data_IF_910031632413
#
_entry.id   IF_910031632413
#
_cell.length_a   1.000
_cell.length_b   1.000
_cell.length_c   1.000
_cell.angle_alpha   90.00
_cell.angle_beta   90.00
_cell.angle_gamma   90.00
#
_symmetry.space_group_name_H-M   'P 1'
#
loop_
_entity.id
_entity.type
_entity.pdbx_description
1 polymer ?
#
# COMPACT_ATOMS: atom_id res chain seq x y z
N UNK A 1 17.81 -1.12 -3.95
CA UNK A 1 16.92 -0.48 -2.92
C UNK A 1 15.53 -0.22 -2.87
N UNK A 2 14.93 -1.16 -2.40
CA UNK A 2 13.44 -0.87 -2.27
C UNK A 2 12.46 0.02 -1.82
N UNK A 3 11.98 0.96 -2.84
CA UNK A 3 11.37 2.39 -2.96
C UNK A 3 9.97 2.07 -1.89
N UNK A 4 10.08 3.04 -0.65
CA UNK A 4 8.70 2.41 0.39
C UNK A 4 8.10 2.74 -0.24
N UNK A 5 6.73 2.54 -0.04
CA UNK A 5 5.34 2.85 -0.87
C UNK A 5 4.99 3.95 -0.65
N UNK A 6 5.03 4.77 0.38
CA UNK A 6 5.03 6.32 0.52
C UNK A 6 6.28 6.96 -0.40
N UNK A 7 7.23 6.99 -0.52
CA UNK A 7 8.30 7.57 -0.99
C UNK A 7 7.93 7.85 -2.39
N UNK A 8 7.25 7.13 -3.05
CA UNK A 8 6.24 7.41 -4.48
C UNK A 8 5.36 8.38 -4.08
N UNK A 9 4.46 8.41 -3.41
CA UNK A 9 3.36 9.44 -3.84
C UNK A 9 3.62 10.84 -3.55
N UNK A 10 3.02 11.55 -4.53
CA UNK A 10 3.57 12.93 -4.84
C UNK A 10 2.07 13.86 -5.27
N UNK A 11 1.87 14.76 -5.43
CA UNK A 11 0.91 15.31 -5.60
C UNK A 11 1.40 16.01 -7.30
N UNK A 12 0.73 16.44 -8.20
CA UNK A 12 1.34 16.85 -9.66
C UNK A 12 0.95 18.16 -9.41
N UNK A 13 1.14 19.35 -10.87
CA UNK A 13 0.71 20.19 -10.90
C UNK A 13 -0.68 20.35 -10.87
N UNK A 14 -1.82 19.73 -11.38
CA UNK A 14 -2.82 19.48 -11.34
C UNK A 14 -3.53 18.91 -10.02
N UNK A 15 -2.94 19.51 -9.03
CA UNK A 15 -3.01 19.12 -7.51
C UNK A 15 -3.95 17.74 -7.21
N UNK A 16 -3.56 16.41 -8.36
CA UNK A 16 -3.69 15.41 -7.79
C UNK A 16 -3.04 14.40 -7.13
N UNK A 17 -3.21 13.38 -6.01
CA UNK A 17 -2.36 12.49 -6.15
C UNK A 17 -1.94 11.70 -7.32
N UNK A 18 -0.74 11.13 -6.99
CA UNK A 18 -0.18 10.70 -8.02
C UNK A 18 0.81 9.36 -7.59
N UNK A 19 0.89 8.57 -7.93
CA UNK A 19 2.60 7.56 -8.06
C UNK A 19 3.21 8.07 -8.93
N UNK A 20 4.73 8.33 -8.15
CA UNK A 20 5.98 8.29 -9.38
C UNK A 20 6.71 6.91 -9.75
N UNK A 21 6.33 6.94 -10.90
CA UNK A 21 6.68 5.60 -11.74
C UNK A 21 8.57 5.96 -11.56
N UNK A 22 9.48 5.51 -10.94
CA UNK A 22 10.72 5.37 -10.63
C UNK A 22 10.95 3.95 -11.76
N UNK A 23 11.12 4.19 -12.53
CA UNK A 23 11.95 2.87 -13.14
C UNK A 23 13.43 3.19 -13.43
N UNK A 24 14.39 2.06 -12.89
CA UNK A 24 15.99 2.37 -12.70
C UNK A 24 16.32 2.26 -13.81
N UNK A 25 15.87 2.03 -15.07
CA UNK A 25 16.37 1.82 -15.90
C UNK A 25 16.32 3.14 -17.11
N UNK A 26 15.58 3.87 -16.96
CA UNK A 26 15.16 4.89 -17.82
C UNK A 26 15.40 6.00 -17.38
N UNK A 27 16.38 6.68 -17.79
CA UNK A 27 17.18 8.07 -17.79
C UNK A 27 16.01 9.14 -18.12
N UNK A 28 14.72 9.03 -18.30
CA UNK A 28 13.45 9.80 -18.47
C UNK A 28 13.25 10.39 -17.31
N UNK A 29 12.51 11.36 -17.13
CA UNK A 29 11.31 11.91 -16.24
C UNK A 29 10.78 11.28 -15.79
N UNK A 30 10.64 10.94 -14.30
CA UNK A 30 9.50 9.51 -13.94
C UNK A 30 8.31 10.14 -14.11
N UNK A 31 7.53 9.40 -14.87
CA UNK A 31 5.92 9.71 -14.90
C UNK A 31 5.15 9.51 -14.13
N UNK A 32 4.24 10.62 -13.82
CA UNK A 32 3.16 10.72 -12.96
C UNK A 32 2.01 10.48 -13.14
N UNK A 33 1.75 9.23 -12.38
CA UNK A 33 -0.16 8.27 -12.83
C UNK A 33 -1.01 8.87 -11.48
N UNK A 34 -1.88 8.98 -11.88
CA UNK A 34 -2.89 10.04 -11.03
C UNK A 34 -3.51 8.59 -9.94
N UNK A 35 -4.02 8.77 -8.97
CA UNK A 35 -4.33 7.29 -7.91
C UNK A 35 -5.89 8.14 -8.24
N UNK A 36 -6.62 7.35 -9.07
CA UNK A 36 -8.07 7.37 -9.27
C UNK A 36 -9.19 6.34 -7.94
N UNK A 37 -10.14 6.97 -8.15
CA UNK A 37 -10.97 6.46 -7.15
C UNK A 37 -11.88 5.06 -7.98
N UNK A 38 -11.99 3.88 -8.33
CA UNK A 38 -12.68 2.91 -8.91
C UNK A 38 -14.32 2.83 -8.80
N UNK A 39 -14.90 3.64 -8.07
CA UNK A 39 -16.32 4.18 -8.05
C UNK A 39 -16.73 5.02 -9.16
N UNK A 40 -15.65 6.23 -9.28
CA UNK A 40 -16.03 7.31 -9.94
C UNK A 40 -14.80 8.19 -11.47
N UNK A 41 -14.04 7.33 -11.16
CA UNK A 41 -12.74 7.87 -11.74
C UNK A 41 -12.40 8.82 -10.94
N UNK A 42 -12.67 9.75 -10.13
CA UNK A 42 -11.87 10.73 -9.62
C UNK A 42 -10.82 10.53 -8.49
N UNK A 43 -9.84 11.84 -9.04
CA UNK A 43 -8.92 11.29 -8.22
C UNK A 43 -8.57 11.32 -6.78
N UNK A 44 -8.02 10.36 -5.90
CA UNK A 44 -8.29 10.56 -4.29
C UNK A 44 -7.86 11.61 -3.88
N UNK A 45 -8.58 12.21 -2.84
CA UNK A 45 -7.78 13.28 -1.82
C UNK A 45 -6.71 12.79 -0.86
N UNK A 46 -5.55 13.39 -0.65
CA UNK A 46 -4.51 12.48 0.06
C UNK A 46 -5.06 11.96 1.37
N UNK A 47 -5.75 12.81 2.13
CA UNK A 47 -6.51 12.31 3.34
C UNK A 47 -7.25 11.13 3.36
N UNK A 48 -8.23 11.27 2.37
CA UNK A 48 -8.84 10.15 2.25
C UNK A 48 -8.63 9.19 2.00
N UNK A 49 -7.15 8.93 1.19
CA UNK A 49 -6.45 7.32 0.84
C UNK A 49 -5.69 7.12 1.70
N UNK A 50 -4.95 8.10 2.29
CA UNK A 50 -4.16 7.47 3.64
C UNK A 50 -5.52 7.11 4.94
N UNK A 51 -6.12 8.03 5.20
CA UNK A 51 -7.34 6.93 6.02
C UNK A 51 -8.06 5.46 5.40
N UNK A 52 -7.35 5.45 4.17
CA UNK A 52 -8.29 3.91 3.50
C UNK A 52 -6.98 3.18 3.47
N UNK A 53 -5.89 3.57 3.70
CA UNK A 53 -4.58 2.95 3.79
C UNK A 53 -4.67 2.38 5.39
N UNK A 54 -4.58 2.85 5.90
CA UNK A 54 -4.75 3.13 7.99
C UNK A 54 -6.15 1.83 7.93
N UNK A 55 -6.65 1.84 7.62
CA UNK A 55 -8.38 0.95 7.72
C UNK A 55 -7.98 -0.17 7.37
N UNK A 56 -7.03 0.00 6.12
CA UNK A 56 -6.98 -1.46 5.59
C UNK A 56 -6.13 -2.08 6.30
N UNK A 57 -4.70 -1.63 7.21
CA UNK A 57 -4.01 -1.95 8.35
C UNK A 57 -4.68 -2.55 8.88
N UNK A 58 -5.13 -1.91 9.43
CA UNK A 58 -5.58 -2.28 10.94
C UNK A 58 -7.08 -3.51 10.83
N UNK A 59 -7.37 -3.21 9.93
CA UNK A 59 -8.29 -4.58 9.38
C UNK A 59 -7.56 -5.96 9.32
N UNK A 60 -5.82 -5.76 9.10
CA UNK A 60 -5.30 -6.75 9.23
C UNK A 60 -4.62 -7.79 10.58
N UNK A 61 -4.98 -6.24 11.67
CA UNK A 61 -4.70 -6.57 13.20
C UNK A 61 -6.13 -7.26 13.67
N UNK A 62 -7.74 -6.49 13.34
CA UNK A 62 -8.73 -7.37 13.54
C UNK A 62 -8.70 -8.72 13.08
N UNK A 63 -8.05 -9.00 11.77
CA UNK A 63 -8.28 -10.65 11.46
C UNK A 63 -7.62 -11.23 12.33
N UNK A 64 -6.03 -10.88 12.70
CA UNK A 64 -5.35 -11.55 13.08
C UNK A 64 -6.00 -11.93 14.91
N UNK A 65 -6.46 -11.47 15.38
CA UNK A 65 -7.15 -11.07 16.17
C UNK A 65 -8.57 -12.49 16.44
N UNK A 66 -9.32 -12.28 15.19
CA UNK A 66 -10.45 -12.93 14.70
C UNK A 66 -9.42 -14.92 14.85
N UNK A 67 -8.18 -14.85 14.26
CA UNK A 67 -7.86 -16.21 13.56
C UNK A 67 -7.35 -16.71 15.21
N UNK A 68 -6.75 -15.51 15.79
CA UNK A 68 -6.58 -15.79 17.11
C UNK A 68 -8.22 -17.01 18.13
N UNK A 69 -8.80 -15.90 17.83
CA UNK A 69 -10.12 -16.62 18.53
C UNK A 69 -11.14 -18.12 18.30
N UNK A 70 -10.04 -18.28 16.80
CA UNK A 70 -10.66 -19.32 15.96
C UNK A 70 -9.74 -20.37 16.18
N UNK A 71 -8.67 -20.32 16.98
CA UNK A 71 -7.09 -20.89 16.87
C UNK A 71 -6.95 -21.57 15.82
N UNK A 72 -6.61 -20.81 14.92
CA UNK A 72 -6.17 -20.74 13.71
C UNK A 72 -5.35 -19.56 13.30
N UNK A 73 -4.04 -19.98 12.34
CA UNK A 73 -2.82 -18.58 12.07
C UNK A 73 -3.14 -18.58 10.64
N UNK A 74 -2.82 -16.72 10.67
CA UNK A 74 -2.37 -16.75 9.40
C UNK A 74 -1.34 -16.11 8.98
N UNK A 75 -0.51 -16.39 8.10
CA UNK A 75 1.54 -16.31 8.09
C UNK A 75 1.26 -15.23 6.56
N UNK A 76 2.16 -14.61 6.80
CA UNK A 76 2.41 -13.39 5.74
C UNK A 76 3.37 -14.15 4.83
N UNK A 77 3.15 -14.79 3.46
CA UNK A 77 4.03 -15.25 2.84
C UNK A 77 4.79 -14.33 1.29
N UNK A 78 4.20 -12.83 1.54
CA UNK A 78 4.70 -11.88 0.72
C UNK A 78 5.56 -11.34 1.25
N UNK A 79 6.77 -11.53 0.41
CA UNK A 79 8.05 -11.27 0.42
C UNK A 79 7.94 -9.16 0.07
N UNK A 80 8.45 -8.41 1.46
CA UNK A 80 8.62 -6.86 1.23
C UNK A 80 7.34 -6.28 1.05
N UNK A 81 6.28 -7.15 1.18
CA UNK A 81 4.94 -6.44 1.74
C UNK A 81 4.81 -5.35 3.29
N UNK A 82 3.98 -4.71 3.03
CA UNK A 82 4.05 -3.84 4.34
C UNK A 82 3.22 -4.05 5.71
N UNK A 83 2.78 -5.61 5.42
CA UNK A 83 1.73 -6.06 6.26
C UNK A 83 2.08 -6.55 7.13
N UNK A 84 2.16 -6.48 8.59
CA UNK A 84 3.22 -6.58 9.88
C UNK A 84 2.53 -7.36 11.06
N UNK A 85 1.07 -7.48 10.52
CA UNK A 85 0.43 -8.09 12.00
C UNK A 85 0.36 -9.69 11.62
N UNK A 86 0.86 -10.19 10.74
CA UNK A 86 1.52 -11.68 10.90
C UNK A 86 2.83 -12.18 10.61
N UNK A 87 3.04 -13.19 11.19
CA UNK A 87 4.27 -13.36 11.44
C UNK A 87 4.74 -13.67 10.05
N UNK A 88 5.73 -13.80 9.47
CA UNK A 88 6.63 -14.56 8.35
C UNK A 88 6.28 -15.77 8.13
N UNK A 89 5.78 -16.32 7.07
CA UNK A 89 6.31 -18.25 6.72
C UNK A 89 7.65 -17.80 6.80
N UNK A 90 8.42 -18.47 7.12
CA UNK A 90 9.64 -18.92 7.41
C UNK A 90 9.67 -20.62 6.47
N UNK A 91 10.15 -21.14 5.46
CA UNK A 91 10.98 -22.32 4.92
C UNK A 91 11.94 -22.58 5.91
N UNK A 92 11.70 -23.87 7.34
CA UNK A 92 12.51 -24.24 7.78
C UNK A 92 12.92 -25.70 7.16
#
# INVERSE_FOLDING_TARGET
MTTLFFDSLCINDKNQLCNRDIHFYNNDTAALKPILRNDNNEPWKISEYLKGISLMFEGHDLLLEYSQYLGSNILNCTENSMIDSYKRYTNN
#
